data_IF_661183247342
#
_entry.id   IF_661183247342
#
_cell.length_a   1.000
_cell.length_b   1.000
_cell.length_c   1.000
_cell.angle_alpha   90.00
_cell.angle_beta   90.00
_cell.angle_gamma   90.00
#
_symmetry.space_group_name_H-M   'P 1'
#
loop_
_entity.id
_entity.type
_entity.pdbx_description
1 polymer ?
#
# COMPACT_ATOMS: atom_id res chain seq x y z
N UNK A 1 26.00 49.38 -78.20
CA UNK A 1 26.63 49.85 -76.45
C UNK A 1 26.92 48.54 -75.67
N UNK A 2 28.05 48.89 -75.40
CA UNK A 2 28.49 48.03 -74.03
C UNK A 2 28.51 46.26 -74.27
N UNK A 3 29.74 45.84 -74.29
CA UNK A 3 31.24 45.99 -73.19
C UNK A 3 30.87 44.32 -72.46
N UNK A 4 31.08 43.52 -72.09
CA UNK A 4 32.74 42.89 -72.15
C UNK A 4 33.01 41.44 -72.41
N UNK A 5 33.68 40.47 -73.20
CA UNK A 5 35.14 40.32 -72.59
C UNK A 5 35.05 39.61 -71.75
N UNK A 6 35.34 38.01 -72.33
CA UNK A 6 36.27 36.96 -72.96
C UNK A 6 36.92 36.14 -71.96
N UNK A 7 36.93 35.18 -71.85
CA UNK A 7 37.80 34.28 -72.28
C UNK A 7 38.19 33.05 -70.50
N UNK A 8 37.97 32.04 -70.76
CA UNK A 8 39.18 30.49 -70.18
C UNK A 8 38.64 30.29 -69.10
N UNK A 9 39.20 28.96 -68.46
CA UNK A 9 40.50 28.65 -69.21
C UNK A 9 40.24 27.47 -68.43
N UNK A 10 40.26 25.93 -68.82
CA UNK A 10 40.89 24.71 -68.96
C UNK A 10 41.15 24.43 -67.09
N UNK A 11 40.34 23.02 -67.57
CA UNK A 11 40.67 21.47 -67.29
C UNK A 11 41.29 21.56 -65.63
N UNK A 12 40.77 21.47 -64.26
CA UNK A 12 40.85 20.53 -63.65
C UNK A 12 39.84 19.85 -62.76
N UNK A 13 39.26 18.58 -63.99
CA UNK A 13 37.99 17.73 -64.16
C UNK A 13 38.72 16.50 -63.48
N UNK A 14 39.57 16.19 -62.50
CA UNK A 14 40.18 14.87 -62.46
C UNK A 14 40.78 14.31 -61.16
N UNK A 15 40.98 15.09 -60.02
CA UNK A 15 41.63 15.13 -59.04
C UNK A 15 41.11 15.84 -58.10
N UNK A 16 40.01 15.48 -57.74
CA UNK A 16 39.45 15.83 -56.24
C UNK A 16 37.80 15.03 -55.48
N UNK A 17 38.18 13.50 -56.44
CA UNK A 17 37.01 12.77 -55.86
C UNK A 17 37.66 11.53 -55.29
N UNK A 18 38.83 10.64 -55.04
CA UNK A 18 39.70 10.09 -54.17
C UNK A 18 40.47 10.26 -52.75
N UNK A 19 39.26 11.60 -51.81
CA UNK A 19 39.97 11.73 -50.92
C UNK A 19 38.66 12.30 -49.71
N UNK A 20 37.57 11.51 -49.81
CA UNK A 20 36.45 11.12 -48.58
C UNK A 20 36.18 9.81 -48.65
N UNK A 21 37.22 8.76 -48.48
CA UNK A 21 37.18 7.46 -47.98
C UNK A 21 38.22 6.73 -47.20
N UNK A 22 38.68 7.69 -46.51
CA UNK A 22 39.48 7.25 -45.10
C UNK A 22 39.31 7.89 -44.26
N UNK A 23 38.27 8.32 -43.09
CA UNK A 23 37.88 8.44 -41.39
C UNK A 23 36.91 7.77 -41.33
N UNK A 24 36.04 7.27 -41.19
CA UNK A 24 34.70 6.66 -40.39
C UNK A 24 35.34 5.43 -39.67
N UNK A 25 36.36 5.75 -39.19
CA UNK A 25 36.90 4.19 -37.96
C UNK A 25 36.21 4.36 -36.72
N UNK A 26 34.82 2.80 -36.93
CA UNK A 26 34.44 2.62 -35.86
C UNK A 26 35.21 2.82 -34.41
N UNK A 27 34.88 4.45 -34.21
CA UNK A 27 35.35 4.44 -32.31
C UNK A 27 34.31 3.61 -31.44
N UNK A 28 35.09 2.14 -31.49
CA UNK A 28 34.69 1.17 -30.43
C UNK A 28 34.84 2.46 -29.17
N UNK A 29 33.98 2.74 -28.52
CA UNK A 29 33.99 3.73 -27.08
C UNK A 29 33.63 2.36 -26.02
N UNK A 30 35.02 1.54 -25.97
CA UNK A 30 34.93 0.44 -25.12
C UNK A 30 34.96 1.00 -23.75
N UNK A 31 34.46 1.95 -23.50
CA UNK A 31 34.65 2.03 -21.76
C UNK A 31 33.03 2.44 -21.77
N UNK A 32 32.47 1.59 -21.38
CA UNK A 32 30.86 1.62 -20.33
C UNK A 32 31.32 2.40 -19.87
N UNK A 33 30.49 3.43 -19.20
CA UNK A 33 30.53 4.69 -18.07
C UNK A 33 30.16 3.64 -16.57
N UNK A 34 31.17 4.34 -16.04
CA UNK A 34 30.83 3.21 -14.61
C UNK A 34 29.22 3.64 -14.01
N UNK A 35 28.31 2.41 -13.81
CA UNK A 35 27.87 2.46 -13.40
C UNK A 35 27.91 2.75 -11.96
N UNK A 36 28.01 3.89 -11.06
CA UNK A 36 28.27 3.55 -10.02
C UNK A 36 26.84 2.90 -9.47
N UNK A 37 27.50 1.89 -8.43
CA UNK A 37 26.29 0.64 -7.40
C UNK A 37 25.03 1.59 -7.00
N UNK A 38 24.11 1.04 -7.73
CA UNK A 38 22.90 1.63 -6.88
C UNK A 38 22.47 1.12 -6.13
N UNK A 39 22.38 2.11 -5.10
CA UNK A 39 22.28 1.94 -3.47
C UNK A 39 21.31 0.70 -3.09
N UNK A 40 21.51 0.07 -2.63
CA UNK A 40 20.31 -0.82 -2.16
C UNK A 40 18.89 -0.20 -1.48
N UNK A 41 17.87 -0.81 -2.13
CA UNK A 41 16.67 0.27 -1.63
C UNK A 41 16.54 -0.27 -0.08
N UNK A 42 16.20 0.46 0.98
CA UNK A 42 15.66 0.39 1.86
C UNK A 42 14.77 -0.33 1.89
N UNK A 43 14.13 -1.63 2.08
CA UNK A 43 13.05 -1.86 2.27
C UNK A 43 12.63 -1.96 4.18
N UNK A 44 11.60 -1.52 3.82
CA UNK A 44 10.97 -1.89 5.13
C UNK A 44 10.45 -2.98 5.69
N UNK A 45 10.45 -3.95 6.69
CA UNK A 45 10.32 -4.88 6.94
C UNK A 45 9.07 -4.82 8.28
N UNK A 46 8.69 -6.28 8.36
CA UNK A 46 7.96 -6.74 9.75
C UNK A 46 8.27 -7.46 10.57
N UNK A 47 8.55 -7.61 11.74
CA UNK A 47 8.96 -8.75 12.63
C UNK A 47 7.82 -9.28 13.18
N UNK A 48 7.52 -10.88 13.18
CA UNK A 48 6.35 -11.35 13.67
C UNK A 48 6.79 -12.31 14.78
N UNK A 49 6.10 -12.13 15.97
CA UNK A 49 4.25 -12.12 15.41
C UNK A 49 4.22 -10.74 15.98
N UNK A 50 3.48 -9.81 15.17
CA UNK A 50 2.95 -8.74 15.58
C UNK A 50 1.87 -8.28 16.98
N UNK A 51 1.24 -9.68 17.06
CA UNK A 51 0.30 -9.57 17.98
C UNK A 51 -0.14 -10.78 18.76
N UNK A 52 -0.33 -11.19 20.00
CA UNK A 52 -0.82 -12.13 20.03
C UNK A 52 -2.36 -12.28 20.20
N UNK A 53 -2.96 -13.21 19.48
CA UNK A 53 -4.58 -13.36 19.42
C UNK A 53 -4.60 -14.20 18.49
N UNK A 54 -6.03 -14.09 18.31
CA UNK A 54 -6.88 -15.14 17.01
C UNK A 54 -7.70 -14.45 16.05
N UNK A 55 -8.05 -14.99 15.21
CA UNK A 55 -8.92 -14.22 14.12
C UNK A 55 -8.45 -12.70 14.21
N UNK A 56 -7.31 -12.40 13.54
CA UNK A 56 -6.62 -11.15 13.28
C UNK A 56 -7.57 -10.33 12.30
N UNK A 57 -8.49 -9.18 12.43
CA UNK A 57 -8.84 -8.25 11.58
C UNK A 57 -7.54 -7.09 11.45
N UNK A 58 -7.68 -6.49 10.29
CA UNK A 58 -7.54 -5.20 9.69
C UNK A 58 -7.80 -4.38 8.84
N UNK A 59 -8.16 -3.19 9.45
CA UNK A 59 -9.08 -2.47 8.16
C UNK A 59 -7.89 -0.91 8.52
N UNK A 60 -7.63 -0.51 7.36
CA UNK A 60 -6.68 1.08 6.73
C UNK A 60 -7.94 1.76 6.77
N UNK A 61 -7.99 3.08 6.86
CA UNK A 61 -8.67 4.46 6.32
C UNK A 61 -7.76 5.65 7.03
N UNK A 62 -7.92 6.04 5.94
CA UNK A 62 -7.05 7.90 6.32
C UNK A 62 -5.84 8.09 7.10
N UNK A 63 -4.76 6.48 6.70
CA UNK A 63 -3.29 6.59 7.22
C UNK A 63 -3.47 5.90 8.95
N UNK A 64 -4.63 5.43 9.32
CA UNK A 64 -4.91 4.62 10.72
C UNK A 64 -5.29 3.16 10.40
N UNK A 65 -4.76 2.58 10.93
CA UNK A 65 -4.73 1.20 11.00
C UNK A 65 -5.78 0.43 12.34
N UNK A 66 -6.95 -0.29 12.13
CA UNK A 66 -7.65 -0.64 12.55
C UNK A 66 -7.48 -1.59 13.27
N UNK A 67 -7.38 -2.22 14.12
CA UNK A 67 -7.40 -4.15 14.58
C UNK A 67 -8.06 -4.70 15.20
N UNK A 68 -8.40 -5.69 15.39
CA UNK A 68 -9.75 -6.58 15.98
C UNK A 68 -8.89 -7.73 15.86
N UNK A 69 -9.76 -8.81 17.16
CA UNK A 69 -9.04 -10.07 16.89
C UNK A 69 -10.29 -10.71 18.30
N UNK A 70 -10.39 -11.78 18.30
CA UNK A 70 -11.18 -12.65 19.47
C UNK A 70 -10.76 -12.52 20.56
N UNK A 71 -11.58 -11.24 21.36
CA UNK A 71 -11.42 -11.57 23.01
C UNK A 71 -12.53 -12.62 23.75
N UNK A 72 -13.40 -13.46 22.64
CA UNK A 72 -14.34 -13.97 23.66
C UNK A 72 -15.61 -13.45 24.51
N UNK A 73 -15.83 -11.95 24.95
CA UNK A 73 -16.40 -11.53 25.77
C UNK A 73 -16.53 -10.33 25.41
N UNK A 74 -16.19 -9.49 24.74
CA UNK A 74 -16.02 -8.06 24.36
C UNK A 74 -15.38 -8.20 23.37
N UNK A 75 -15.57 -6.54 22.11
CA UNK A 75 -15.00 -6.48 20.88
C UNK A 75 -14.04 -5.02 21.61
N UNK A 76 -13.07 -5.21 21.26
CA UNK A 76 -11.89 -4.64 21.23
C UNK A 76 -10.87 -4.05 20.07
N UNK A 77 -11.10 -2.83 20.22
CA UNK A 77 -10.73 -2.04 18.78
C UNK A 77 -9.39 -1.51 19.21
N UNK A 78 -8.05 -1.80 18.51
CA UNK A 78 -6.35 -1.15 18.71
C UNK A 78 -6.73 -0.21 17.04
N UNK A 79 -6.32 0.90 17.29
CA UNK A 79 -5.41 1.74 16.46
C UNK A 79 -4.60 2.26 16.31
N UNK A 80 -3.50 2.21 14.93
CA UNK A 80 -2.25 2.87 15.04
C UNK A 80 -2.03 3.43 14.05
N UNK A 81 -1.01 4.36 13.55
CA UNK A 81 -0.74 4.66 12.36
C UNK A 81 0.64 4.12 11.80
N UNK A 82 0.92 2.99 12.61
CA UNK A 82 2.34 2.15 12.06
C UNK A 82 2.23 0.87 12.26
N UNK A 83 1.90 -0.20 11.88
CA UNK A 83 1.37 -1.77 11.70
C UNK A 83 2.24 -2.22 12.90
N UNK A 84 3.98 -2.04 12.63
CA UNK A 84 5.31 -2.39 13.06
C UNK A 84 4.65 -2.07 14.86
N UNK A 85 3.99 -0.94 15.41
CA UNK A 85 3.60 -0.47 16.34
C UNK A 85 2.23 -1.16 17.47
N UNK A 86 1.63 -2.02 16.79
CA UNK A 86 0.42 -2.74 16.64
C UNK A 86 0.53 -3.36 18.58
N UNK A 87 1.17 -3.84 18.83
CA UNK A 87 1.80 -4.31 20.06
C UNK A 87 2.08 -3.86 21.22
N UNK A 88 1.90 -2.85 21.20
CA UNK A 88 2.12 -1.23 21.96
C UNK A 88 1.24 -0.20 21.86
N UNK A 89 -0.16 0.03 20.61
CA UNK A 89 -1.16 0.08 21.05
C UNK A 89 -2.09 -0.02 21.74
N UNK A 90 -2.88 0.69 22.84
CA UNK A 90 -4.05 0.96 23.83
C UNK A 90 -5.27 0.38 23.05
N UNK A 91 -5.59 -0.89 23.40
CA UNK A 91 -6.85 -1.14 23.12
C UNK A 91 -8.19 -0.07 23.82
N UNK A 92 -9.20 -0.19 22.81
CA UNK A 92 -10.43 0.64 23.45
C UNK A 92 -11.43 -0.91 23.23
N UNK A 93 -12.26 -1.39 24.48
CA UNK A 93 -13.60 -1.89 24.27
C UNK A 93 -14.52 -1.19 23.89
N UNK A 94 -14.96 -1.65 22.36
CA UNK A 94 -16.33 -0.76 21.81
C UNK A 94 -17.25 -1.20 21.99
N UNK A 95 -17.51 -2.53 22.28
CA UNK A 95 -19.10 -3.38 22.21
C UNK A 95 -18.54 -4.40 23.23
N UNK A 96 -19.57 -3.83 24.75
CA UNK A 96 -19.83 -5.46 25.48
C UNK A 96 -20.88 -5.83 25.41
N UNK A 97 -21.48 -7.52 25.03
CA UNK A 97 -22.79 -7.69 25.07
C UNK A 97 -23.50 -7.45 26.59
N UNK A 98 -24.97 -7.53 26.05
CA UNK A 98 -25.63 -6.86 27.41
C UNK A 98 -25.95 -8.53 27.82
N UNK A 99 -25.79 -8.85 29.24
CA UNK A 99 -25.56 -10.41 30.01
C UNK A 99 -27.00 -10.74 29.21
N UNK A 100 -27.22 -12.08 29.16
CA UNK A 100 -28.30 -12.76 29.06
C UNK A 100 -28.92 -12.61 27.20
N UNK A 101 -28.50 -12.28 26.55
CA UNK A 101 -28.49 -11.60 25.37
C UNK A 101 -28.37 -12.95 24.61
N UNK A 102 -28.76 -13.41 22.89
CA UNK A 102 -28.85 -14.22 22.58
C UNK A 102 -27.01 -14.42 21.77
N UNK A 103 -26.31 -12.64 21.98
CA UNK A 103 -25.16 -12.71 21.42
C UNK A 103 -24.24 -12.02 22.76
N UNK A 104 -24.43 -12.72 24.26
CA UNK A 104 -23.77 -12.74 24.85
C UNK A 104 -22.87 -13.43 25.62
N UNK A 105 -22.43 -14.44 24.53
CA UNK A 105 -21.25 -15.38 24.96
C UNK A 105 -20.81 -15.91 23.24
N UNK A 106 -19.34 -16.20 23.56
CA UNK A 106 -18.57 -17.02 22.56
C UNK A 106 -18.61 -15.39 21.80
N UNK A 107 -17.95 -14.65 21.81
CA UNK A 107 -17.88 -13.45 21.29
C UNK A 107 -16.24 -13.45 20.23
N UNK A 108 -16.63 -13.59 18.90
CA UNK A 108 -15.29 -14.22 18.09
C UNK A 108 -15.35 -13.37 16.90
N UNK A 109 -14.18 -13.76 16.12
CA UNK A 109 -13.40 -13.10 15.04
C UNK A 109 -14.42 -11.85 14.23
N UNK A 110 -14.32 -10.65 15.25
CA UNK A 110 -14.91 -9.79 15.08
C UNK A 110 -13.67 -8.60 13.70
N UNK A 111 -14.19 -8.53 12.65
CA UNK A 111 -13.91 -7.52 11.35
C UNK A 111 -14.82 -6.49 11.34
N UNK A 112 -13.78 -5.10 11.43
CA UNK A 112 -14.21 -3.81 10.61
C UNK A 112 -14.59 -3.34 9.50
N UNK A 113 -15.65 -2.93 8.83
CA UNK A 113 -15.76 -2.01 7.70
C UNK A 113 -16.20 -1.02 7.65
N UNK A 114 -15.85 0.29 6.45
CA UNK A 114 -16.66 1.35 6.81
C UNK A 114 -17.29 1.79 4.90
N UNK A 115 -18.62 1.46 4.97
CA UNK A 115 -19.41 1.79 4.10
C UNK A 115 -20.79 2.84 4.56
N UNK A 116 -20.84 3.66 3.40
CA UNK A 116 -22.08 4.70 3.50
C UNK A 116 -21.98 5.78 4.63
N UNK A 117 -20.54 5.93 4.76
CA UNK A 117 -20.42 7.13 5.80
C UNK A 117 -20.86 6.50 7.29
N UNK A 118 -20.70 4.91 7.57
CA UNK A 118 -20.74 4.44 8.54
C UNK A 118 -19.50 3.20 8.91
N UNK A 119 -19.54 3.04 10.20
CA UNK A 119 -18.62 1.73 10.69
C UNK A 119 -19.40 0.76 10.93
N UNK A 120 -19.17 -0.65 10.60
CA UNK A 120 -19.98 -1.93 11.11
C UNK A 120 -19.19 -2.66 11.10
N UNK A 121 -18.92 -3.77 12.58
CA UNK A 121 -18.31 -4.70 12.98
C UNK A 121 -19.25 -5.82 12.96
N UNK A 122 -18.68 -6.67 12.08
CA UNK A 122 -19.44 -7.76 11.47
C UNK A 122 -18.63 -8.88 12.91
N UNK A 123 -19.21 -9.81 13.37
CA UNK A 123 -19.06 -10.65 14.42
C UNK A 123 -19.73 -11.97 14.71
N UNK A 124 -19.45 -13.19 15.37
CA UNK A 124 -19.89 -14.44 15.40
C UNK A 124 -20.42 -14.21 17.56
N UNK A 125 -21.47 -14.34 17.46
CA UNK A 125 -21.66 -14.93 19.18
C UNK A 125 -22.97 -15.54 19.15
N UNK A 126 -23.08 -15.83 20.39
CA UNK A 126 -24.63 -16.66 20.81
C UNK A 126 -24.79 -16.70 22.28
N UNK A 127 -25.73 -17.57 22.94
CA UNK A 127 -25.88 -17.40 24.02
C UNK A 127 -25.28 -18.76 25.31
N UNK A 128 -24.16 -18.89 24.82
CA UNK A 128 -23.35 -19.90 25.54
C UNK A 128 -23.53 -21.15 25.08
N UNK A 129 -24.25 -21.86 23.98
CA UNK A 129 -24.62 -23.07 23.25
C UNK A 129 -24.24 -22.71 22.21
N UNK A 130 -23.40 -24.27 21.81
CA UNK A 130 -22.78 -24.13 20.19
C UNK A 130 -23.06 -23.75 19.17
N UNK A 131 -24.48 -24.12 19.35
CA UNK A 131 -25.96 -24.30 18.10
C UNK A 131 -26.32 -22.99 18.57
N UNK A 132 -25.75 -22.21 18.82
CA UNK A 132 -26.47 -20.60 19.30
C UNK A 132 -25.80 -19.95 18.45
N UNK A 133 -24.63 -19.99 18.27
CA UNK A 133 -23.51 -19.24 17.17
C UNK A 133 -24.32 -18.76 16.11
N UNK A 134 -24.06 -17.21 15.84
CA UNK A 134 -24.66 -16.48 14.72
C UNK A 134 -24.24 -15.50 14.41
N UNK A 135 -24.28 -15.30 12.95
CA UNK A 135 -23.25 -13.88 12.65
C UNK A 135 -24.22 -12.61 13.00
N UNK A 136 -23.48 -11.53 13.45
CA UNK A 136 -24.09 -9.82 14.25
C UNK A 136 -23.35 -8.85 13.73
N UNK A 137 -23.92 -8.25 13.43
CA UNK A 137 -23.31 -6.52 12.87
C UNK A 137 -23.60 -5.51 13.97
N UNK A 138 -22.81 -4.85 14.33
CA UNK A 138 -22.79 -3.59 14.84
C UNK A 138 -22.17 -2.12 14.13
N UNK A 139 -23.99 -1.24 14.01
CA UNK A 139 -23.37 -0.11 13.22
C UNK A 139 -22.40 1.21 14.45
N UNK A 140 -21.88 2.19 13.90
CA UNK A 140 -21.25 3.25 14.69
C UNK A 140 -21.28 4.49 13.93
N UNK A 141 -22.41 5.57 13.45
CA UNK A 141 -21.92 6.93 12.97
C UNK A 141 -20.65 7.98 13.46
N UNK A 142 -20.10 7.71 14.41
CA UNK A 142 -19.06 8.16 14.72
C UNK A 142 -18.02 8.02 13.38
N UNK A 143 -17.33 9.65 13.34
CA UNK A 143 -16.47 9.35 12.47
C UNK A 143 -15.28 8.84 13.07
N UNK A 144 -15.07 8.71 14.28
CA UNK A 144 -13.76 7.68 14.96
C UNK A 144 -14.67 6.90 15.37
N UNK A 145 -14.36 5.29 15.18
CA UNK A 145 -14.64 3.91 15.15
C UNK A 145 -14.38 3.11 17.35
N UNK A 146 -13.31 3.91 17.50
CA UNK A 146 -13.54 3.86 18.61
C UNK A 146 -13.62 5.14 19.78
N UNK A 147 -14.83 5.84 19.15
CA UNK A 147 -16.01 6.78 19.96
C UNK A 147 -17.14 6.50 19.48
N UNK A 148 -18.28 7.15 20.26
CA UNK A 148 -19.62 7.16 19.82
C UNK A 148 -20.32 5.92 20.38
N UNK A 149 -21.23 5.18 20.13
CA UNK A 149 -22.03 3.83 20.37
C UNK A 149 -21.91 3.14 19.03
N UNK A 150 -22.03 2.09 19.71
CA UNK A 150 -21.86 1.16 18.40
C UNK A 150 -23.57 0.40 18.99
N UNK A 151 -24.51 0.23 17.83
CA UNK A 151 -25.88 -0.19 17.83
C UNK A 151 -25.69 -1.75 16.77
#
# INVERSE_FOLDING_TARGET
MNKFTSKGLKIHLLWLALFVSVSLSCGKSSNPTPVDPVPPTTVSTFSNPLMNGADPSVFQKDGVYYYLQTNGSSINLWSTTAMSKLSTAVPKTVFTPVAGAANSRNVWAPELYFFDGKWYIYYTAGNGADLSQRTWVLENSSPDPTTGTWV
#
